data_IF_231445713687
#
_entry.id   IF_231445713687
#
_cell.length_a   1.000
_cell.length_b   1.000
_cell.length_c   1.000
_cell.angle_alpha   90.00
_cell.angle_beta   90.00
_cell.angle_gamma   90.00
#
_symmetry.space_group_name_H-M   'P 1'
#
loop_
_entity.id
_entity.type
_entity.pdbx_description
1 polymer ?
#
# COMPACT_ATOMS: atom_id res chain seq x y z
N UNK A 1 10.66 2.84 5.22
CA UNK A 1 10.59 2.33 3.97
C UNK A 1 9.21 2.14 3.33
N UNK A 2 9.58 1.84 1.99
CA UNK A 2 8.06 1.68 1.49
C UNK A 2 7.65 0.12 0.58
N UNK A 3 6.29 -0.18 0.68
CA UNK A 3 6.93 -1.40 -0.85
C UNK A 3 6.28 -1.24 -1.42
N UNK A 4 6.89 -1.91 -2.64
CA UNK A 4 7.08 -1.40 -3.94
C UNK A 4 6.47 -2.63 -4.67
N UNK A 5 4.94 -3.10 -5.28
CA UNK A 5 4.55 -4.34 -5.91
C UNK A 5 4.68 -3.85 -7.82
N UNK A 6 4.82 -4.73 -8.46
CA UNK A 6 4.30 -4.46 -9.69
C UNK A 6 3.13 -4.18 -9.87
N UNK A 7 2.94 -3.19 -11.01
CA UNK A 7 1.69 -3.02 -11.11
C UNK A 7 0.41 -3.67 -11.38
N UNK A 8 -0.88 -3.16 -10.78
CA UNK A 8 -1.84 -4.29 -11.00
C UNK A 8 -1.78 -5.03 -9.24
N UNK A 9 -0.63 -5.62 -9.07
CA UNK A 9 -0.20 -6.30 -7.53
C UNK A 9 -1.04 -5.77 -6.07
N UNK A 10 -0.84 -4.58 -6.05
CA UNK A 10 -1.14 -3.92 -5.22
C UNK A 10 -2.47 -3.66 -4.70
N UNK A 11 -2.68 -3.78 -5.58
CA UNK A 11 -4.23 -3.61 -5.26
C UNK A 11 -4.75 -5.43 -5.53
N UNK A 12 -4.33 -6.50 -5.72
CA UNK A 12 -4.53 -7.75 -5.63
C UNK A 12 -4.60 -7.96 -4.56
N UNK A 13 -2.77 -7.50 -4.08
CA UNK A 13 -2.70 -8.01 -2.92
C UNK A 13 -4.21 -7.47 -1.60
N UNK A 14 -4.32 -6.29 -1.74
CA UNK A 14 -5.56 -5.84 -0.84
C UNK A 14 -6.75 -6.34 -1.10
N UNK A 15 -7.21 -6.86 -2.64
CA UNK A 15 -8.30 -7.85 -2.01
C UNK A 15 -8.20 -8.90 -1.89
N UNK A 16 -7.05 -9.47 -1.82
CA UNK A 16 -6.79 -10.73 -0.81
C UNK A 16 -6.60 -10.94 0.34
N UNK A 17 -6.17 -9.40 1.12
CA UNK A 17 -6.26 -9.19 2.37
C UNK A 17 -8.11 -9.26 2.81
N UNK A 18 -8.72 -8.41 1.80
CA UNK A 18 -9.72 -8.70 1.89
C UNK A 18 -10.99 -9.72 1.92
N UNK A 19 -10.41 -10.64 1.41
CA UNK A 19 -11.02 -12.18 0.84
C UNK A 19 -10.42 -12.64 2.32
N UNK A 20 -9.42 -12.70 2.99
CA UNK A 20 -8.98 -13.68 4.01
C UNK A 20 -9.48 -12.87 5.75
N UNK A 21 -9.58 -11.50 5.08
CA UNK A 21 -10.62 -11.26 6.61
C UNK A 21 -11.82 -11.12 6.89
N UNK A 22 -12.44 -12.11 5.31
CA UNK A 22 -13.91 -11.73 5.34
C UNK A 22 -14.85 -10.39 5.62
N UNK A 23 -13.95 -9.47 4.64
CA UNK A 23 -14.49 -8.21 4.99
C UNK A 23 -15.45 -8.26 3.72
N UNK A 24 -16.42 -7.09 3.64
CA UNK A 24 -17.23 -6.66 2.69
C UNK A 24 -16.59 -5.97 1.62
N UNK A 25 -15.84 -5.44 2.27
CA UNK A 25 -15.02 -4.56 1.24
C UNK A 25 -13.77 -3.75 1.43
N UNK A 26 -12.45 -3.18 0.44
CA UNK A 26 -12.19 -2.63 1.23
C UNK A 26 -11.83 -1.54 2.53
N UNK A 27 -12.88 -1.02 2.29
CA UNK A 27 -12.97 -0.07 3.44
C UNK A 27 -13.58 -0.94 4.67
N UNK A 28 -13.86 -1.88 4.46
CA UNK A 28 -14.30 -3.17 5.90
C UNK A 28 -12.82 -3.24 6.52
N UNK A 29 -11.45 -3.40 6.21
CA UNK A 29 -10.45 -3.67 6.87
C UNK A 29 -10.39 -2.53 7.28
N UNK A 30 -10.41 -0.80 7.48
CA UNK A 30 -10.32 -0.08 8.55
C UNK A 30 -10.76 -0.57 10.23
N UNK A 31 -11.90 -1.84 10.14
CA UNK A 31 -12.58 -2.07 11.45
C UNK A 31 -11.67 -2.86 12.01
N UNK A 32 -10.51 -3.32 11.92
CA UNK A 32 -10.09 -4.18 12.56
C UNK A 32 -8.42 -3.78 13.14
N UNK A 33 -8.75 -1.86 13.30
CA UNK A 33 -7.59 -1.38 13.96
C UNK A 33 -6.59 -0.11 13.03
N UNK A 34 -7.30 -0.33 11.77
CA UNK A 34 -5.56 0.30 10.89
C UNK A 34 -6.28 1.91 11.23
N UNK A 35 -5.17 2.56 12.19
CA UNK A 35 -4.97 4.08 12.06
C UNK A 35 -5.08 4.94 10.98
N UNK A 36 -5.73 4.48 9.56
CA UNK A 36 -5.91 5.13 8.41
C UNK A 36 -7.11 5.79 8.11
N UNK A 37 -7.12 7.01 7.43
CA UNK A 37 -8.41 7.47 6.72
C UNK A 37 -8.50 6.83 5.48
N UNK A 38 -9.86 5.94 5.14
CA UNK A 38 -10.50 5.55 4.23
C UNK A 38 -10.03 6.02 2.71
N UNK A 39 -9.28 7.47 2.52
CA UNK A 39 -8.84 8.09 1.68
C UNK A 39 -7.39 7.78 1.91
N UNK A 40 -6.54 7.30 2.52
CA UNK A 40 -5.35 7.12 2.41
C UNK A 40 -5.43 5.40 1.59
N UNK A 41 -6.38 4.33 2.21
CA UNK A 41 -6.31 3.43 1.57
C UNK A 41 -6.89 3.41 0.58
N UNK A 42 -7.90 3.74 0.16
CA UNK A 42 -7.96 3.99 -1.47
C UNK A 42 -7.09 4.40 -1.95
N UNK A 43 -5.95 5.33 -1.56
CA UNK A 43 -5.29 5.83 -2.61
C UNK A 43 -4.48 4.63 -2.63
N UNK A 44 -4.00 3.81 -1.63
CA UNK A 44 -3.32 2.23 -1.85
C UNK A 44 -3.90 1.70 -2.99
N UNK A 45 -5.36 1.14 -2.75
CA UNK A 45 -6.03 0.34 -3.64
C UNK A 45 -5.91 0.78 -5.18
N UNK A 46 -5.95 2.15 -5.28
CA UNK A 46 -5.62 3.02 -6.80
C UNK A 46 -4.60 2.89 -6.93
N UNK A 47 -3.18 2.13 -6.88
CA UNK A 47 -1.62 2.30 -6.62
C UNK A 47 -1.44 3.65 -6.89
N UNK A 48 -1.82 5.17 -6.34
CA UNK A 48 -1.61 6.15 -6.78
C UNK A 48 -0.39 6.16 -5.32
N UNK A 49 -0.38 5.49 -4.46
CA UNK A 49 0.50 5.46 -3.25
C UNK A 49 1.27 4.41 -3.19
N UNK A 50 2.55 3.89 -2.72
CA UNK A 50 3.36 3.38 -2.44
C UNK A 50 2.65 2.52 -0.88
N UNK A 51 2.52 1.42 -0.02
CA UNK A 51 2.34 1.13 1.14
C UNK A 51 3.32 1.56 1.94
N UNK A 52 3.43 1.90 3.02
CA UNK A 52 4.58 1.67 3.96
C UNK A 52 4.60 0.53 4.67
N UNK A 53 6.18 0.30 4.74
CA UNK A 53 6.31 -1.18 5.41
C UNK A 53 5.39 -1.59 6.16
N UNK A 54 5.52 -0.69 7.82
CA UNK A 54 5.07 -1.12 8.46
C UNK A 54 3.26 -1.05 8.32
N UNK A 55 2.30 -0.77 7.81
CA UNK A 55 1.38 -0.98 7.00
C UNK A 55 0.93 -2.28 6.54
N UNK A 56 1.87 -2.63 5.32
CA UNK A 56 1.93 -3.59 5.25
C UNK A 56 2.34 -5.13 5.78
N UNK A 57 2.84 -4.86 6.68
CA UNK A 57 3.29 -6.08 7.59
C UNK A 57 1.87 -6.19 8.80
N UNK A 58 1.46 -4.79 9.04
CA UNK A 58 0.04 -5.07 9.62
C UNK A 58 -0.76 -5.75 8.97
N UNK A 59 -1.02 -5.85 7.73
CA UNK A 59 -2.28 -6.37 6.97
C UNK A 59 -1.60 -7.68 6.28
N UNK A 60 -0.43 -8.21 6.30
CA UNK A 60 0.44 -9.77 6.53
C UNK A 60 -0.02 -9.97 7.74
N UNK A 61 -0.22 -9.40 8.82
CA UNK A 61 -0.21 -10.17 10.42
C UNK A 61 -1.80 -10.45 10.31
N UNK A 62 -2.15 -9.49 10.21
CA UNK A 62 -3.92 -9.38 10.13
C UNK A 62 -4.64 -10.44 9.10
N UNK A 63 -4.30 -10.82 8.31
CA UNK A 63 -4.57 -11.53 6.74
C UNK A 63 -3.84 -13.01 7.48
N UNK A 64 -2.74 -13.23 7.86
CA UNK A 64 -2.28 -14.52 7.94
C UNK A 64 -1.40 -14.95 6.77
N UNK A 65 -0.89 -13.78 6.10
CA UNK A 65 -0.24 -13.82 4.49
C UNK A 65 1.19 -13.78 4.66
N UNK A 66 1.93 -14.94 4.07
CA UNK A 66 2.95 -15.49 4.17
C UNK A 66 3.50 -13.94 3.08
N UNK A 67 4.84 -13.41 3.40
CA UNK A 67 5.28 -12.54 2.36
C UNK A 67 6.38 -12.84 1.41
N UNK A 68 6.40 -14.25 1.62
CA UNK A 68 7.18 -15.23 0.26
C UNK A 68 6.01 -15.76 -0.71
N UNK A 69 4.98 -15.71 -0.46
CA UNK A 69 4.29 -15.93 -1.80
C UNK A 69 3.76 -14.64 -2.45
N UNK A 70 4.51 -13.47 -2.09
CA UNK A 70 4.19 -11.60 -2.74
C UNK A 70 5.46 -11.57 -3.18
N UNK A 71 4.81 -11.05 -4.45
CA UNK A 71 6.17 -10.30 -5.29
C UNK A 71 6.28 -8.41 -5.18
N UNK A 72 7.58 -8.47 -3.94
CA UNK A 72 7.28 -7.05 -3.80
C UNK A 72 8.99 -6.63 -3.37
N UNK A 73 8.99 -4.86 -3.79
CA UNK A 73 10.32 -4.67 -3.06
C UNK A 73 10.18 -3.97 -2.40
N UNK A 74 11.47 -3.54 -1.14
CA UNK A 74 11.66 -2.72 -0.82
C UNK A 74 12.62 -1.38 -1.16
N UNK A 75 11.52 -0.32 -0.83
CA UNK A 75 12.03 1.37 -1.39
C UNK A 75 12.29 1.74 -0.47
N UNK A 76 13.35 3.29 -0.62
CA UNK A 76 13.47 4.09 0.18
C UNK A 76 12.04 5.13 0.21
N UNK A 77 12.05 6.01 1.28
CA UNK A 77 10.77 6.70 1.64
C UNK A 77 10.59 7.72 0.55
N UNK A 78 12.22 7.94 0.30
CA UNK A 78 12.06 9.45 -0.97
C UNK A 78 12.02 8.84 -2.30
N UNK A 79 11.68 7.52 -2.59
CA UNK A 79 11.83 7.05 -3.99
C UNK A 79 10.50 7.65 -4.46
N UNK A 80 11.06 7.92 -5.77
CA UNK A 80 10.11 9.14 -6.76
C UNK A 80 10.25 10.30 -6.12
N UNK A 81 10.56 10.72 -5.20
CA UNK A 81 10.56 12.42 -5.06
C UNK A 81 12.09 12.75 -5.80
N UNK A 82 12.05 13.60 -6.46
CA UNK A 82 12.64 14.01 -7.13
C UNK A 82 12.92 15.65 -6.24
N UNK A 83 14.45 15.19 -5.28
CA UNK A 83 15.12 16.94 -4.50
C UNK A 83 14.81 17.69 -5.28
N UNK A 84 14.00 18.99 -5.18
CA UNK A 84 13.98 20.06 -5.55
C UNK A 84 13.34 20.09 -6.62
N UNK A 85 11.85 20.72 -6.08
CA UNK A 85 10.68 20.94 -7.11
C UNK A 85 10.85 22.72 -7.41
N UNK A 86 12.89 22.52 -8.39
CA UNK A 86 12.98 23.78 -9.51
C UNK A 86 12.41 23.09 -10.58
N UNK A 87 11.35 22.79 -10.93
CA UNK A 87 11.21 23.27 -12.74
C UNK A 87 11.67 24.64 -12.77
N UNK A 88 12.79 25.22 -13.09
CA UNK A 88 13.46 26.47 -13.39
C UNK A 88 11.59 26.66 -14.89
N UNK A 89 11.17 27.95 -15.04
CA UNK A 89 10.56 28.48 -15.53
C UNK A 89 11.34 28.65 -16.81
N UNK A 90 11.32 27.53 -17.73
CA UNK A 90 11.60 27.89 -18.91
C UNK A 90 10.93 29.27 -19.60
N UNK A 91 12.31 29.75 -19.92
CA UNK A 91 11.47 31.20 -20.57
C UNK A 91 11.32 31.23 -22.03
#
# INVERSE_FOLDING_TARGET
MRIRFKRGRQRKFLDLVVEKLSSPSVRGILQFGLEIPYSTLKNYYNESRLLPEELFDDLCELARIDKKDLDFEVVDDNWGRVKGGRKSKRK
#
